data_IF_140491982503
#
_entry.id   IF_140491982503
#
_cell.length_a   1.000
_cell.length_b   1.000
_cell.length_c   1.000
_cell.angle_alpha   90.00
_cell.angle_beta   90.00
_cell.angle_gamma   90.00
#
_symmetry.space_group_name_H-M   'P 1'
#
loop_
_entity.id
_entity.type
_entity.pdbx_description
1 polymer ?
#
# COMPACT_ATOMS: atom_id res chain seq x y z
N UNK A 1 35.04 1.87 1.16
CA UNK A 1 35.31 3.55 0.79
C UNK A 1 33.45 4.22 0.58
N UNK A 2 33.57 5.02 1.49
CA UNK A 2 32.17 5.93 1.40
C UNK A 2 32.82 7.43 0.72
N UNK A 3 31.50 8.13 0.33
CA UNK A 3 32.05 8.98 -0.32
C UNK A 3 30.61 9.57 -0.86
N UNK A 4 30.59 11.43 -0.72
CA UNK A 4 29.17 11.96 -0.95
C UNK A 4 29.43 12.73 -2.12
N UNK A 5 28.31 12.68 -2.92
CA UNK A 5 27.74 13.11 -4.53
C UNK A 5 26.69 13.92 -4.27
N UNK A 6 27.14 15.51 -4.61
CA UNK A 6 25.87 16.10 -4.69
C UNK A 6 25.98 16.40 -6.09
N UNK A 7 24.89 17.11 -6.85
CA UNK A 7 24.28 17.82 -8.05
C UNK A 7 23.32 19.20 -7.59
N UNK A 8 23.73 19.87 -8.29
CA UNK A 8 22.70 21.04 -8.24
C UNK A 8 22.61 21.78 -9.69
N UNK A 9 21.16 21.31 -9.90
CA UNK A 9 20.48 21.71 -11.77
C UNK A 9 20.23 23.25 -10.82
N UNK A 10 20.87 24.31 -11.48
CA UNK A 10 20.49 26.09 -11.39
C UNK A 10 19.53 26.80 -12.32
N UNK A 11 19.16 26.91 -12.47
CA UNK A 11 17.75 27.68 -13.64
C UNK A 11 17.87 29.45 -13.22
N UNK A 12 17.89 30.02 -14.21
CA UNK A 12 17.06 31.58 -14.41
C UNK A 12 18.20 32.24 -13.76
N UNK A 13 19.51 31.72 -14.05
CA UNK A 13 20.86 32.84 -13.26
C UNK A 13 20.88 33.51 -13.50
N UNK A 14 21.13 34.25 -12.70
CA UNK A 14 20.97 35.95 -12.36
C UNK A 14 22.92 36.77 -12.70
N UNK A 15 23.44 35.65 -12.81
CA UNK A 15 24.87 36.12 -12.86
C UNK A 15 25.46 36.58 -13.70
N UNK A 16 26.53 37.41 -13.98
CA UNK A 16 27.31 37.94 -14.67
C UNK A 16 27.26 36.77 -15.81
N UNK A 17 27.01 36.85 -17.46
CA UNK A 17 26.96 36.20 -18.42
C UNK A 17 27.98 35.73 -18.83
N UNK A 18 29.13 35.90 -18.51
CA UNK A 18 30.69 36.20 -18.68
C UNK A 18 31.03 35.03 -18.35
N UNK A 19 30.68 34.29 -16.93
CA UNK A 19 30.42 33.40 -16.36
C UNK A 19 30.01 31.90 -17.03
N UNK A 20 29.15 32.08 -18.20
CA UNK A 20 28.49 31.35 -18.16
C UNK A 20 29.24 31.14 -19.62
N UNK A 21 30.27 31.55 -20.81
CA UNK A 21 30.72 31.76 -21.64
C UNK A 21 31.95 31.63 -22.11
N UNK A 22 32.72 32.40 -20.85
CA UNK A 22 33.94 33.06 -20.87
C UNK A 22 35.17 31.63 -19.92
N UNK A 23 35.79 30.80 -20.78
CA UNK A 23 36.30 29.90 -20.18
C UNK A 23 36.98 30.11 -19.33
N UNK A 24 37.95 31.06 -19.01
CA UNK A 24 38.84 31.30 -18.18
C UNK A 24 38.19 32.23 -16.38
N UNK A 25 37.09 32.47 -16.94
CA UNK A 25 36.48 33.21 -15.73
C UNK A 25 35.56 31.75 -14.92
N UNK A 26 35.07 31.00 -15.72
CA UNK A 26 34.19 29.91 -15.37
C UNK A 26 35.49 28.72 -14.32
N UNK A 27 36.68 28.60 -15.21
CA UNK A 27 37.99 27.38 -15.09
C UNK A 27 38.26 28.39 -13.19
N UNK A 28 38.71 29.80 -13.38
CA UNK A 28 39.11 30.28 -12.33
C UNK A 28 38.12 30.04 -10.79
N UNK A 29 36.44 30.68 -11.22
CA UNK A 29 35.83 30.27 -9.97
C UNK A 29 35.77 28.94 -9.61
N UNK A 30 35.77 28.01 -10.15
CA UNK A 30 35.11 26.63 -9.98
C UNK A 30 36.80 26.16 -9.00
N UNK A 31 38.19 26.55 -9.88
CA UNK A 31 39.42 26.00 -9.01
C UNK A 31 39.53 27.01 -7.46
N UNK A 32 38.57 28.49 -7.32
CA UNK A 32 39.33 28.99 -6.32
C UNK A 32 38.36 28.53 -5.56
N UNK A 33 36.98 28.41 -5.58
CA UNK A 33 36.51 27.34 -4.32
C UNK A 33 36.87 26.07 -4.37
N UNK A 34 37.18 25.47 -5.02
CA UNK A 34 37.46 24.37 -4.46
C UNK A 34 38.58 24.50 -4.12
N UNK A 35 40.11 25.03 -4.29
CA UNK A 35 41.18 25.41 -3.35
C UNK A 35 40.59 25.96 -2.27
N UNK A 36 40.01 26.80 -2.01
CA UNK A 36 39.11 27.56 -0.85
C UNK A 36 38.61 26.67 0.77
N UNK A 37 37.82 25.57 -0.08
CA UNK A 37 37.16 24.60 0.38
C UNK A 37 37.88 23.40 1.00
N UNK A 38 39.56 23.64 0.73
CA UNK A 38 40.51 22.64 1.09
C UNK A 38 40.58 21.35 0.51
N UNK A 39 40.28 21.23 -0.94
CA UNK A 39 40.64 19.74 -1.52
C UNK A 39 41.70 20.03 -2.53
N UNK A 40 42.26 19.12 -2.98
CA UNK A 40 43.59 19.35 -4.17
C UNK A 40 43.28 19.05 -5.28
N UNK A 41 43.66 20.11 -6.16
CA UNK A 41 42.92 19.47 -7.43
C UNK A 41 44.52 18.47 -8.11
N UNK A 42 44.18 17.89 -8.94
CA UNK A 42 44.94 16.78 -9.52
C UNK A 42 45.42 17.43 -10.97
N UNK A 43 44.58 17.57 -11.71
CA UNK A 43 44.04 18.10 -12.94
C UNK A 43 42.87 18.86 -13.30
N UNK A 44 43.10 19.32 -14.42
CA UNK A 44 41.47 20.13 -15.49
C UNK A 44 41.24 20.07 -16.51
N UNK A 45 40.35 20.30 -16.70
CA UNK A 45 40.22 20.37 -18.10
C UNK A 45 38.54 21.35 -18.24
N UNK A 46 38.41 22.19 -19.18
CA UNK A 46 37.26 23.36 -19.43
C UNK A 46 37.44 23.19 -20.95
N UNK A 47 36.45 23.49 -21.58
CA UNK A 47 35.80 23.50 -22.97
C UNK A 47 35.06 24.59 -23.10
N UNK A 48 35.84 25.09 -23.82
CA UNK A 48 34.09 26.26 -24.74
C UNK A 48 33.60 25.98 -25.61
N UNK A 49 32.62 25.94 -26.05
CA UNK A 49 31.39 25.47 -27.47
C UNK A 49 31.88 27.18 -28.05
N UNK A 50 31.05 26.77 -29.65
CA UNK A 50 30.97 28.00 -30.22
C UNK A 50 29.99 27.39 -31.23
N UNK A 51 28.99 28.46 -31.33
CA UNK A 51 27.94 28.31 -32.16
C UNK A 51 28.65 28.32 -33.58
N UNK A 52 27.53 28.06 -34.94
CA UNK A 52 28.30 28.02 -36.69
C UNK A 52 28.35 29.51 -36.52
N UNK A 53 28.01 30.86 -36.02
CA UNK A 53 28.31 31.86 -36.32
C UNK A 53 29.99 32.41 -35.53
N UNK A 54 30.50 31.30 -35.27
CA UNK A 54 31.28 31.84 -33.67
C UNK A 54 31.16 32.42 -33.12
N UNK A 55 29.85 32.47 -32.28
CA UNK A 55 29.46 33.50 -30.96
C UNK A 55 29.40 32.23 -30.50
N UNK A 56 30.38 32.97 -29.11
CA UNK A 56 30.20 31.91 -27.58
C UNK A 56 29.16 30.76 -27.54
N UNK A 57 28.90 29.60 -26.70
CA UNK A 57 28.25 28.97 -26.46
C UNK A 57 28.40 28.45 -25.07
N UNK A 58 27.76 27.25 -24.72
CA UNK A 58 28.32 27.17 -23.34
C UNK A 58 29.39 26.41 -22.90
N UNK A 59 29.95 26.02 -21.52
CA UNK A 59 31.26 25.46 -21.53
C UNK A 59 31.57 24.30 -20.65
N UNK A 60 32.07 23.03 -21.20
CA UNK A 60 32.11 22.01 -20.19
C UNK A 60 33.03 22.12 -19.55
N UNK A 61 33.28 21.83 -17.77
CA UNK A 61 34.19 21.56 -17.19
C UNK A 61 34.67 20.30 -16.12
N UNK A 62 35.34 20.02 -15.95
CA UNK A 62 36.37 19.15 -14.93
C UNK A 62 37.04 19.53 -14.05
N UNK A 63 37.32 19.55 -12.89
CA UNK A 63 38.94 19.62 -11.63
C UNK A 63 38.52 17.80 -11.20
N UNK A 64 39.84 17.55 -11.32
CA UNK A 64 39.86 16.34 -10.99
C UNK A 64 40.52 16.29 -10.22
N UNK A 65 40.26 15.96 -9.00
CA UNK A 65 40.81 16.02 -7.15
C UNK A 65 41.42 14.94 -6.72
N UNK A 66 42.04 14.92 -5.78
CA UNK A 66 43.07 13.61 -5.58
C UNK A 66 42.07 12.38 -5.03
N UNK A 67 41.42 12.89 -4.42
CA UNK A 67 40.17 11.81 -4.30
C UNK A 67 38.42 11.41 -4.84
N UNK A 68 38.38 12.76 -5.82
CA UNK A 68 36.98 13.00 -6.48
C UNK A 68 36.85 14.20 -7.53
N UNK A 69 36.21 14.50 -8.21
CA UNK A 69 35.49 15.88 -9.18
C UNK A 69 34.85 16.07 -8.60
N UNK A 70 34.82 17.60 -9.60
CA UNK A 70 34.00 18.84 -9.40
C UNK A 70 33.85 18.71 -11.31
N UNK A 71 32.60 18.61 -11.98
CA UNK A 71 32.34 18.72 -13.03
C UNK A 71 31.27 19.74 -13.07
N UNK A 72 31.07 20.87 -14.43
CA UNK A 72 29.86 22.03 -14.10
C UNK A 72 29.83 21.87 -15.69
N UNK A 73 28.57 22.37 -16.08
CA UNK A 73 27.92 22.46 -17.20
C UNK A 73 27.66 24.07 -17.31
N UNK A 74 27.53 24.60 -18.46
CA UNK A 74 26.52 26.25 -18.80
C UNK A 74 26.25 25.81 -20.11
N UNK A 75 24.72 26.74 -19.88
CA UNK A 75 23.78 26.51 -21.07
C UNK A 75 23.39 28.22 -21.02
N UNK A 76 24.13 28.94 -21.77
CA UNK A 76 23.72 30.43 -21.91
C UNK A 76 22.11 31.26 -22.46
N UNK A 77 21.81 29.41 -23.36
CA UNK A 77 20.78 30.03 -23.87
C UNK A 77 19.46 29.82 -23.00
N UNK A 78 20.00 28.85 -21.87
CA UNK A 78 18.71 28.86 -21.15
C UNK A 78 19.22 29.42 -19.63
N UNK A 79 19.94 29.86 -19.27
CA UNK A 79 20.61 30.88 -17.94
C UNK A 79 20.78 29.80 -17.35
N UNK A 80 21.14 28.48 -17.83
CA UNK A 80 21.21 26.98 -16.96
C UNK A 80 22.60 26.76 -16.55
N UNK A 81 22.81 26.35 -15.23
CA UNK A 81 24.40 25.72 -14.95
C UNK A 81 23.71 24.25 -14.06
N UNK A 82 24.57 23.25 -14.89
CA UNK A 82 24.47 21.92 -13.92
C UNK A 82 26.29 22.00 -13.38
N UNK A 83 25.91 21.67 -11.62
CA UNK A 83 27.16 21.17 -11.12
C UNK A 83 26.76 20.01 -10.37
N UNK A 84 28.28 19.49 -10.41
CA UNK A 84 28.36 17.91 -9.83
C UNK A 84 29.71 17.63 -9.05
N UNK A 85 29.41 17.07 -7.93
CA UNK A 85 30.81 17.65 -6.69
C UNK A 85 30.39 16.01 -6.19
N UNK A 86 31.72 15.11 -6.44
CA UNK A 86 32.25 14.15 -5.68
C UNK A 86 32.89 14.19 -5.08
N UNK A 87 32.77 14.06 -3.78
CA UNK A 87 34.10 13.10 -3.17
C UNK A 87 34.10 12.06 -2.17
N UNK A 88 35.12 11.62 -1.84
CA UNK A 88 35.81 10.24 -1.08
C UNK A 88 36.10 10.54 0.27
N UNK A 89 35.70 10.14 0.95
CA UNK A 89 35.79 10.07 2.69
C UNK A 89 36.76 8.90 2.74
N UNK A 90 37.29 8.30 2.28
CA UNK A 90 38.87 7.20 2.50
C UNK A 90 39.44 7.75 3.92
N UNK A 91 39.69 8.86 3.94
CA UNK A 91 40.87 9.07 4.69
C UNK A 91 40.27 9.98 5.95
N UNK A 92 39.64 10.46 5.37
CA UNK A 92 39.04 12.19 6.19
C UNK A 92 37.60 12.64 5.87
N UNK A 93 36.76 12.88 6.21
CA UNK A 93 35.26 13.43 6.04
C UNK A 93 34.84 14.72 5.39
N UNK A 94 35.31 14.76 3.91
CA UNK A 94 35.29 15.43 3.03
C UNK A 94 33.50 16.42 2.86
N UNK A 95 33.10 15.71 3.43
CA UNK A 95 31.09 16.30 2.99
C UNK A 95 30.95 17.48 2.87
N UNK A 96 31.30 17.99 4.22
CA UNK A 96 31.32 19.18 4.75
C UNK A 96 32.22 20.31 3.39
N UNK A 97 33.03 19.72 2.62
CA UNK A 97 33.76 20.81 1.79
C UNK A 97 32.90 20.36 0.31
N UNK A 98 32.38 19.21 0.42
CA UNK A 98 31.58 19.44 -1.22
C UNK A 98 30.25 20.50 -0.94
N UNK A 99 29.97 20.44 0.39
CA UNK A 99 28.48 20.92 0.42
C UNK A 99 29.05 22.60 0.40
N UNK A 100 29.74 22.88 0.91
CA UNK A 100 30.65 24.27 1.03
C UNK A 100 30.70 24.70 -0.68
N UNK A 101 31.53 23.52 -1.13
CA UNK A 101 32.02 23.86 -3.14
C UNK A 101 30.51 24.16 -3.70
N UNK A 102 29.45 23.22 -3.41
CA UNK A 102 27.96 23.58 -4.29
C UNK A 102 27.66 24.78 -3.95
N UNK A 103 27.27 25.36 -2.42
CA UNK A 103 26.72 26.36 -1.86
C UNK A 103 27.34 28.08 -2.10
N UNK A 104 28.82 27.84 -2.36
CA UNK A 104 29.51 28.76 -3.12
C UNK A 104 29.09 28.75 -4.54
N UNK A 105 29.33 27.93 -5.50
CA UNK A 105 28.78 27.88 -7.03
C UNK A 105 27.62 28.51 -6.86
N UNK A 106 26.74 27.67 -6.48
CA UNK A 106 25.03 28.59 -6.57
C UNK A 106 24.90 29.74 -6.20
N UNK A 107 25.53 30.21 -4.75
CA UNK A 107 25.73 31.76 -4.92
C UNK A 107 26.61 32.17 -6.31
N UNK A 108 26.92 32.02 -6.31
CA UNK A 108 27.77 32.65 -7.62
C UNK A 108 27.11 32.89 -8.73
N UNK A 109 26.21 31.68 -8.89
CA UNK A 109 25.24 32.08 -10.57
C UNK A 109 24.08 32.76 -10.03
N UNK A 110 23.36 32.74 -8.90
CA UNK A 110 21.93 33.91 -8.31
C UNK A 110 21.16 32.92 -8.80
N UNK A 111 21.21 31.98 -8.78
CA UNK A 111 20.05 31.37 -9.99
C UNK A 111 18.49 31.88 -8.91
N UNK A 112 17.54 31.20 -9.73
CA UNK A 112 15.82 31.87 -8.88
C UNK A 112 15.50 30.60 -8.85
N UNK A 113 15.99 29.01 -9.76
CA UNK A 113 15.57 27.87 -9.12
C UNK A 113 16.21 26.75 -8.80
N UNK A 114 16.31 25.87 -7.80
CA UNK A 114 17.78 24.84 -7.49
C UNK A 114 17.10 23.78 -7.67
N UNK A 115 17.69 22.77 -8.38
CA UNK A 115 17.16 21.46 -7.96
C UNK A 115 18.57 20.86 -7.24
N UNK A 116 18.44 19.92 -6.11
CA UNK A 116 19.35 19.20 -5.41
C UNK A 116 19.28 17.76 -5.04
N UNK A 117 20.39 17.39 -5.25
CA UNK A 117 20.42 16.21 -4.83
C UNK A 117 21.70 15.62 -4.46
N UNK A 118 21.50 15.04 -3.87
CA UNK A 118 22.64 13.88 -2.47
C UNK A 118 22.52 12.50 -2.70
N UNK A 119 23.42 12.02 -2.88
CA UNK A 119 23.69 10.34 -3.02
C UNK A 119 24.95 10.11 -2.02
N UNK A 120 24.82 8.69 -1.30
CA UNK A 120 25.84 8.49 -0.21
C UNK A 120 26.02 7.28 -1.32
N UNK A 121 27.73 7.21 -1.83
CA UNK A 121 28.21 6.11 -2.78
C UNK A 121 29.24 5.64 -1.82
N UNK A 122 29.47 4.68 -2.62
CA UNK A 122 30.60 3.33 -1.97
C UNK A 122 30.34 2.61 -0.62
N UNK A 123 29.59 3.11 0.35
CA UNK A 123 29.12 2.32 0.92
C UNK A 123 28.72 0.89 0.63
N UNK A 124 28.69 -0.58 1.01
CA UNK A 124 28.55 -1.67 0.48
C UNK A 124 27.06 -1.20 0.91
N UNK A 125 25.49 -1.42 0.08
CA UNK A 125 24.21 -0.86 0.74
C UNK A 125 24.61 -2.21 1.48
N UNK A 126 24.14 -1.64 2.66
CA UNK A 126 23.19 -2.96 3.92
C UNK A 126 22.18 -3.39 2.68
N UNK A 127 22.06 -4.42 2.44
CA UNK A 127 21.35 -5.23 1.33
C UNK A 127 20.19 -4.21 1.37
N UNK A 128 19.83 -3.51 -0.30
CA UNK A 128 18.78 -2.67 -0.67
C UNK A 128 17.91 -2.92 -0.11
N UNK A 129 17.45 -2.32 0.75
CA UNK A 129 16.05 -2.44 1.69
C UNK A 129 15.39 -2.48 0.72
N UNK A 130 14.39 -3.77 0.59
CA UNK A 130 13.39 -3.77 -1.01
C UNK A 130 12.28 -3.30 -0.14
N UNK A 131 11.48 -2.48 -0.77
CA UNK A 131 10.41 -1.85 -0.35
C UNK A 131 8.94 -1.94 -1.22
N UNK A 132 8.19 -2.74 -0.45
CA UNK A 132 6.90 -2.80 -1.26
C UNK A 132 6.13 -1.23 -0.80
N UNK A 133 5.90 -1.05 -2.23
CA UNK A 133 5.05 0.23 -2.27
C UNK A 133 3.34 0.29 -2.72
N UNK A 134 3.33 1.05 -1.66
CA UNK A 134 1.59 0.82 -1.87
C UNK A 134 1.23 2.08 -2.05
N UNK A 135 0.01 2.44 -3.11
CA UNK A 135 -0.54 3.49 -3.27
C UNK A 135 -1.55 3.70 -2.70
N UNK A 136 -2.11 4.62 -1.77
CA UNK A 136 -3.38 4.83 -1.20
C UNK A 136 -4.26 5.65 -2.09
N UNK A 137 -3.57 6.28 -2.84
CA UNK A 137 -4.19 7.72 -3.58
C UNK A 137 -3.02 8.25 -4.37
N UNK A 138 -4.04 8.84 -5.68
CA UNK A 138 -2.59 9.32 -6.53
C UNK A 138 -1.51 9.80 -5.85
N UNK A 139 -1.71 10.52 -5.29
CA UNK A 139 -0.95 11.28 -4.05
C UNK A 139 0.01 11.27 -2.56
N UNK A 140 -0.36 10.03 -2.30
CA UNK A 140 -0.02 9.04 -1.17
C UNK A 140 0.16 7.84 -1.29
N UNK A 141 1.19 7.09 -0.39
CA UNK A 141 1.84 5.91 -0.41
C UNK A 141 2.71 5.56 0.31
N UNK A 142 2.17 4.33 0.57
CA UNK A 142 2.82 3.52 1.85
C UNK A 142 4.14 2.84 1.81
N UNK A 143 5.14 2.79 2.55
CA UNK A 143 6.33 1.37 2.46
C UNK A 143 6.43 0.75 2.95
N UNK A 144 6.38 -0.64 2.98
CA UNK A 144 6.96 -1.73 4.06
C UNK A 144 7.97 -2.29 3.34
N UNK A 145 9.23 -2.42 4.60
CA UNK A 145 10.41 -3.25 4.36
C UNK A 145 10.22 -4.50 4.29
N UNK A 146 10.54 -5.21 2.70
CA UNK A 146 10.75 -6.45 2.19
C UNK A 146 12.09 -6.64 2.53
N UNK A 147 12.45 -8.06 3.27
CA UNK A 147 13.46 -8.75 3.60
C UNK A 147 13.95 -9.78 2.44
N UNK A 148 12.75 -10.80 2.02
CA UNK A 148 12.61 -11.64 1.53
C UNK A 148 11.33 -11.79 0.15
N UNK A 149 11.53 -12.37 -0.70
CA UNK A 149 10.45 -13.02 -1.64
C UNK A 149 10.19 -14.11 -1.85
N UNK A 150 9.00 -14.83 -0.96
CA UNK A 150 9.16 -16.07 -0.88
C UNK A 150 8.72 -17.08 -2.10
N UNK A 151 7.81 -16.48 -2.65
CA UNK A 151 6.92 -16.95 -3.62
C UNK A 151 6.23 -15.87 -4.21
N UNK A 152 6.26 -16.02 -6.01
CA UNK A 152 6.02 -15.20 -6.74
C UNK A 152 4.66 -16.01 -7.75
N UNK A 153 4.18 -15.20 -8.79
CA UNK A 153 2.97 -16.02 -9.78
C UNK A 153 2.42 -15.38 -10.01
N UNK A 154 2.57 -15.13 -11.42
CA UNK A 154 1.23 -14.49 -12.11
C UNK A 154 0.34 -15.34 -13.01
N UNK A 155 -0.98 -15.43 -12.29
CA UNK A 155 -1.90 -16.34 -12.11
C UNK A 155 -3.28 -15.48 -13.47
N UNK A 156 -3.90 -16.76 -14.19
CA UNK A 156 -4.68 -16.07 -15.10
C UNK A 156 -5.67 -14.76 -15.01
N UNK A 157 -5.68 -14.55 -13.23
CA UNK A 157 -6.55 -13.67 -12.86
C UNK A 157 -5.90 -11.78 -12.09
N UNK A 158 -4.42 -12.61 -11.65
CA UNK A 158 -3.38 -11.29 -10.94
C UNK A 158 -2.47 -11.92 -10.53
N UNK A 159 -1.65 -10.97 -10.05
CA UNK A 159 0.08 -11.29 -9.80
C UNK A 159 -0.22 -11.71 -8.42
N UNK A 160 0.48 -12.78 -7.57
CA UNK A 160 0.23 -12.55 -6.18
C UNK A 160 1.72 -12.67 -5.96
N UNK A 161 2.20 -12.14 -4.45
CA UNK A 161 3.16 -12.41 -4.22
C UNK A 161 3.24 -12.31 -2.38
N UNK A 162 4.34 -13.55 -1.83
CA UNK A 162 4.55 -14.06 -0.22
C UNK A 162 5.93 -13.49 -0.17
N UNK A 163 5.84 -12.20 0.48
CA UNK A 163 6.88 -11.86 1.11
C UNK A 163 7.08 -11.81 2.45
N UNK A 164 8.37 -11.39 2.84
CA UNK A 164 8.32 -11.38 4.35
C UNK A 164 8.90 -9.97 4.96
N UNK A 165 8.41 -9.45 6.05
CA UNK A 165 8.48 -8.20 6.70
C UNK A 165 9.44 -8.30 7.83
N UNK A 166 10.08 -7.29 8.45
CA UNK A 166 10.33 -7.49 9.51
C UNK A 166 9.20 -7.00 10.67
N UNK A 167 8.50 -6.16 10.23
CA UNK A 167 7.10 -6.02 11.17
C UNK A 167 5.75 -6.78 11.01
N UNK A 168 5.63 -7.18 10.19
CA UNK A 168 4.53 -7.90 9.49
C UNK A 168 4.18 -9.55 9.56
N UNK A 169 5.72 -9.79 9.48
CA UNK A 169 5.89 -11.49 9.26
C UNK A 169 5.68 -11.56 7.83
N UNK A 170 4.90 -12.80 7.41
CA UNK A 170 4.82 -12.82 6.24
C UNK A 170 3.34 -12.21 6.03
N UNK A 171 3.60 -11.81 4.30
CA UNK A 171 2.86 -10.76 3.77
C UNK A 171 2.11 -11.08 2.44
N UNK A 172 1.04 -11.32 2.42
CA UNK A 172 0.37 -11.40 0.82
C UNK A 172 0.38 -10.21 0.05
N UNK A 173 0.43 -9.89 -1.46
CA UNK A 173 0.43 -8.75 -1.93
C UNK A 173 -0.15 -9.63 -3.25
N UNK A 174 -1.56 -8.83 -3.79
CA UNK A 174 -1.90 -9.07 -4.75
C UNK A 174 -2.16 -7.53 -5.83
N UNK A 175 -1.32 -7.86 -6.76
CA UNK A 175 -1.23 -6.64 -7.88
C UNK A 175 -0.44 -5.47 -7.38
N UNK A 176 0.31 -5.74 -6.43
CA UNK A 176 0.65 -4.65 -5.11
C UNK A 176 0.18 -4.19 -4.15
N UNK A 177 -0.80 -4.55 -3.71
CA UNK A 177 -2.01 -3.97 -3.04
C UNK A 177 -1.22 -5.01 -1.75
N UNK A 178 -1.51 -4.26 -0.33
CA UNK A 178 -1.09 -5.36 0.26
C UNK A 178 -2.46 -6.34 0.86
N UNK A 179 -2.54 -7.33 0.92
CA UNK A 179 -4.08 -8.46 1.57
C UNK A 179 -3.60 -8.84 3.09
N UNK A 180 -3.20 -9.20 3.32
CA UNK A 180 -2.64 -9.94 4.97
C UNK A 180 -1.57 -9.92 5.13
N UNK A 181 -1.75 -10.38 6.53
CA UNK A 181 0.05 -9.96 7.50
C UNK A 181 -0.41 -11.31 8.46
N UNK A 182 0.84 -12.26 8.79
CA UNK A 182 0.82 -12.63 9.70
C UNK A 182 0.76 -12.08 11.10
N UNK A 183 0.71 -10.84 11.54
CA UNK A 183 0.71 -10.07 12.55
C UNK A 183 -0.36 -9.46 12.91
N UNK A 184 -1.17 -9.02 11.58
CA UNK A 184 -2.16 -7.91 12.16
C UNK A 184 -3.91 -8.57 11.66
N UNK A 185 -3.43 -9.64 10.99
CA UNK A 185 -4.86 -10.28 10.04
C UNK A 185 -6.16 -10.30 10.84
N UNK A 186 -6.01 -10.55 12.03
CA UNK A 186 -7.07 -10.48 12.87
C UNK A 186 -7.72 -9.51 12.98
N UNK A 187 -7.39 -8.39 12.81
CA UNK A 187 -7.71 -6.65 13.10
C UNK A 187 -8.86 -6.85 11.86
N UNK A 188 -8.59 -7.26 11.06
CA UNK A 188 -9.25 -7.52 9.34
C UNK A 188 -10.31 -8.33 9.56
N UNK A 189 -10.03 -9.52 9.47
CA UNK A 189 -10.90 -11.04 9.57
C UNK A 189 -11.86 -11.03 10.95
N UNK A 190 -11.48 -10.61 12.24
CA UNK A 190 -12.48 -10.33 13.46
C UNK A 190 -13.22 -9.22 13.31
N UNK A 191 -12.96 -8.12 12.62
CA UNK A 191 -14.05 -7.49 12.24
C UNK A 191 -14.78 -7.50 11.49
N UNK A 192 -14.60 -8.40 10.14
CA UNK A 192 -15.41 -8.99 9.27
C UNK A 192 -16.70 -9.90 9.68
N UNK A 193 -15.73 -11.26 10.04
CA UNK A 193 -16.63 -12.25 10.77
C UNK A 193 -17.77 -11.82 11.78
N UNK A 194 -17.19 -11.06 13.01
CA UNK A 194 -17.77 -11.53 13.96
C UNK A 194 -19.06 -10.49 14.65
N UNK A 195 -18.89 -9.31 13.80
CA UNK A 195 -20.15 -8.40 14.12
C UNK A 195 -21.38 -8.87 13.08
N UNK A 196 -21.27 -9.69 12.95
CA UNK A 196 -22.48 -10.12 11.99
C UNK A 196 -22.72 -11.46 12.85
N UNK A 197 -21.54 -12.59 12.95
CA UNK A 197 -21.83 -13.77 13.87
C UNK A 197 -22.84 -13.91 14.43
N UNK A 198 -22.11 -12.44 15.66
CA UNK A 198 -23.13 -12.45 16.68
C UNK A 198 -23.93 -11.88 16.98
N UNK A 199 -24.42 -10.73 15.56
CA UNK A 199 -25.64 -9.96 15.82
C UNK A 199 -26.44 -11.18 15.12
N UNK A 200 -26.78 -12.34 14.46
CA UNK A 200 -27.59 -13.25 14.13
C UNK A 200 -27.19 -14.39 15.01
N UNK A 201 -26.56 -14.62 16.17
CA UNK A 201 -26.57 -15.38 17.37
C UNK A 201 -26.48 -16.55 17.46
N UNK A 202 -25.42 -17.28 16.11
CA UNK A 202 -25.63 -18.43 15.67
C UNK A 202 -25.80 -19.17 14.30
N UNK A 203 -24.92 -18.61 13.56
CA UNK A 203 -25.23 -19.39 12.05
C UNK A 203 -24.47 -20.09 11.93
N UNK A 204 -25.45 -21.46 11.03
CA UNK A 204 -24.82 -22.40 10.68
C UNK A 204 -24.75 -22.68 9.42
N UNK A 205 -24.90 -21.70 7.97
CA UNK A 205 -24.17 -21.78 6.65
C UNK A 205 -23.28 -20.56 6.61
N UNK A 206 -22.46 -20.32 5.54
CA UNK A 206 -21.88 -19.36 5.57
C UNK A 206 -21.82 -19.08 4.01
N UNK A 207 -21.61 -18.70 3.28
CA UNK A 207 -20.43 -18.29 1.95
C UNK A 207 -19.94 -17.16 2.27
N UNK A 208 -18.71 -17.45 1.83
CA UNK A 208 -17.59 -16.62 1.35
C UNK A 208 -17.13 -16.34 0.13
N UNK A 209 -17.10 -15.00 -0.36
CA UNK A 209 -16.65 -14.43 -2.11
C UNK A 209 -15.72 -14.04 -1.99
N UNK A 210 -14.62 -14.64 -2.33
CA UNK A 210 -13.05 -14.29 -2.00
C UNK A 210 -12.59 -14.82 -0.71
N UNK A 211 -11.86 -14.48 -0.30
CA UNK A 211 -11.62 -15.07 1.67
C UNK A 211 -10.12 -16.41 0.91
N UNK A 212 -9.36 -16.36 0.17
CA UNK A 212 -8.32 -17.30 -0.75
C UNK A 212 -6.88 -17.13 0.42
N UNK A 213 -7.41 -16.51 1.53
CA UNK A 213 -6.24 -16.26 2.06
C UNK A 213 -6.57 -17.27 3.74
N UNK A 214 -7.80 -17.36 3.61
CA UNK A 214 -8.19 -18.42 4.52
C UNK A 214 -8.88 -18.01 6.50
N UNK A 215 -8.30 -16.23 6.42
CA UNK A 215 -8.61 -16.06 7.69
C UNK A 215 -9.90 -15.84 7.97
N UNK A 216 -11.00 -15.53 7.62
CA UNK A 216 -12.29 -15.69 7.14
C UNK A 216 -13.17 -16.87 7.09
N UNK A 217 -12.83 -17.86 6.98
CA UNK A 217 -12.79 -19.40 6.83
C UNK A 217 -12.80 -19.78 8.55
N UNK A 218 -11.33 -19.31 8.85
CA UNK A 218 -10.80 -20.22 10.39
C UNK A 218 -11.79 -18.85 11.25
N UNK A 219 -12.09 -18.00 11.34
CA UNK A 219 -13.17 -17.14 12.06
C UNK A 219 -14.44 -17.39 12.38
N UNK A 220 -15.15 -18.16 11.20
CA UNK A 220 -16.24 -18.86 10.95
C UNK A 220 -16.10 -19.72 11.46
N UNK A 221 -14.96 -20.81 11.87
CA UNK A 221 -14.71 -22.45 12.44
C UNK A 221 -14.75 -22.15 13.89
N UNK A 222 -14.21 -21.33 14.40
CA UNK A 222 -14.50 -20.78 16.08
C UNK A 222 -15.89 -21.08 16.51
N UNK A 223 -17.03 -21.00 15.52
CA UNK A 223 -18.21 -21.21 15.75
C UNK A 223 -18.90 -22.49 15.86
N UNK A 224 -18.83 -23.00 16.99
CA UNK A 224 -19.45 -24.83 16.90
C UNK A 224 -20.76 -24.85 16.29
N UNK A 225 -21.56 -24.11 16.13
CA UNK A 225 -23.14 -23.63 15.45
C UNK A 225 -22.46 -23.66 13.57
N UNK A 226 -21.28 -23.53 13.54
CA UNK A 226 -21.29 -23.45 12.23
C UNK A 226 -21.41 -24.97 11.51
N UNK A 227 -22.11 -25.42 10.07
CA UNK A 227 -22.09 -26.58 10.11
C UNK A 227 -21.67 -26.73 8.57
N UNK A 228 -21.36 -25.87 8.08
CA UNK A 228 -21.20 -25.56 6.64
C UNK A 228 -21.01 -24.55 5.90
N UNK A 229 -19.38 -24.73 5.34
CA UNK A 229 -18.83 -23.42 4.87
C UNK A 229 -18.79 -23.30 3.18
N UNK A 230 -18.98 -22.47 2.42
CA UNK A 230 -18.56 -22.47 0.95
C UNK A 230 -17.90 -21.13 1.08
N UNK A 231 -16.95 -21.83 0.20
CA UNK A 231 -15.64 -20.89 0.14
C UNK A 231 -15.45 -20.89 -1.56
N UNK A 232 -15.50 -19.38 -1.98
CA UNK A 232 -15.67 -19.17 -3.63
C UNK A 232 -14.82 -18.20 -3.83
N UNK A 233 -13.38 -18.91 -4.20
CA UNK A 233 -12.26 -18.27 -4.54
C UNK A 233 -11.64 -18.26 -5.79
N UNK A 234 -12.13 -17.35 -6.53
CA UNK A 234 -11.93 -17.28 -8.37
C UNK A 234 -10.46 -18.19 -8.68
N UNK A 235 -9.63 -17.39 -7.52
CA UNK A 235 -7.87 -18.26 -8.09
C UNK A 235 -7.45 -18.83 -7.38
N UNK A 236 -7.41 -20.15 -8.05
CA UNK A 236 -6.76 -21.15 -7.14
C UNK A 236 -5.35 -21.13 -6.57
N UNK A 237 -5.02 -19.96 -7.45
CA UNK A 237 -3.25 -20.18 -7.20
C UNK A 237 -3.44 -18.99 -5.25
N UNK A 238 -4.18 -18.36 -5.43
CA UNK A 238 -4.42 -17.59 -3.96
C UNK A 238 -4.27 -18.87 -2.85
N UNK A 239 -5.32 -19.94 -3.10
CA UNK A 239 -5.40 -20.67 -1.99
C UNK A 239 -4.18 -21.28 -1.84
N UNK A 240 -3.75 -21.75 -3.03
CA UNK A 240 -2.55 -23.02 -3.31
C UNK A 240 -1.42 -22.04 -1.87
N UNK A 241 -0.97 -20.63 -2.52
CA UNK A 241 -0.20 -20.21 -1.96
C UNK A 241 -0.33 -19.69 -0.38
N UNK A 242 -1.54 -19.47 0.19
CA UNK A 242 -2.12 -19.22 1.43
C UNK A 242 -1.34 -20.86 2.18
N UNK A 243 -2.02 -22.22 1.56
CA UNK A 243 -2.19 -23.14 2.15
C UNK A 243 -0.61 -23.70 2.29
N UNK A 244 0.38 -22.92 1.40
CA UNK A 244 1.69 -23.37 1.50
C UNK A 244 2.59 -22.13 2.42
N UNK A 245 2.38 -20.97 2.73
CA UNK A 245 3.35 -19.99 3.33
C UNK A 245 2.45 -19.21 4.45
N UNK A 246 0.87 -19.17 4.44
CA UNK A 246 0.41 -18.56 5.72
C UNK A 246 -0.43 -19.47 6.63
N UNK A 247 -0.19 -20.45 7.18
CA UNK A 247 -0.75 -21.25 7.79
C UNK A 247 -0.98 -21.01 9.45
N UNK A 248 -0.03 -19.64 9.79
CA UNK A 248 -0.43 -19.40 11.15
C UNK A 248 -2.07 -18.29 10.84
N UNK A 249 -2.10 -17.94 9.63
CA UNK A 249 -3.15 -17.29 9.23
C UNK A 249 -5.08 -17.93 8.87
N UNK A 250 -4.90 -19.09 7.96
CA UNK A 250 -5.76 -19.66 8.10
C UNK A 250 -5.54 -21.45 8.81
N UNK A 251 -4.85 -21.25 9.76
CA UNK A 251 -4.76 -22.40 11.09
C UNK A 251 -5.27 -23.69 10.20
N UNK A 252 -5.12 -24.33 9.53
CA UNK A 252 -5.53 -25.44 8.52
C UNK A 252 -7.52 -25.48 8.50
N UNK A 253 -8.01 -24.57 8.47
CA UNK A 253 -9.48 -24.18 8.13
C UNK A 253 -9.58 -24.75 6.58
N UNK A 254 -9.08 -24.94 5.43
CA UNK A 254 -9.46 -25.10 4.16
C UNK A 254 -9.38 -27.08 4.19
N UNK A 255 -8.82 -27.59 5.78
CA UNK A 255 -8.51 -29.09 5.64
C UNK A 255 -9.82 -29.63 6.73
N UNK A 256 -11.03 -28.55 6.86
CA UNK A 256 -11.96 -28.64 7.77
C UNK A 256 -12.92 -29.41 6.46
N UNK A 257 -13.86 -30.54 7.60
CA UNK A 257 -14.97 -31.02 6.40
C UNK A 257 -16.05 -30.47 6.24
N UNK A 258 -16.59 -29.14 6.89
CA UNK A 258 -16.89 -28.14 7.23
C UNK A 258 -17.08 -27.16 5.65
N UNK A 259 -15.96 -27.27 5.26
CA UNK A 259 -15.75 -26.01 4.61
C UNK A 259 -15.20 -26.94 2.83
N UNK A 260 -16.04 -26.09 1.97
CA UNK A 260 -16.37 -26.63 0.42
C UNK A 260 -15.83 -25.73 0.06
N UNK A 261 -14.37 -25.69 -1.02
CA UNK A 261 -13.79 -24.75 -1.60
C UNK A 261 -14.35 -24.84 -2.93
N UNK A 262 -14.83 -23.45 -3.68
CA UNK A 262 -15.39 -23.84 -5.27
C UNK A 262 -14.66 -23.09 -5.84
N UNK A 263 -13.67 -23.11 -6.58
CA UNK A 263 -12.83 -22.07 -7.77
C UNK A 263 -13.97 -21.74 -8.67
N UNK A 264 -14.74 -20.41 -8.45
CA UNK A 264 -15.38 -20.16 -9.60
C UNK A 264 -15.86 -18.26 -9.16
N UNK A 265 -15.77 -17.40 -10.45
CA UNK A 265 -16.62 -16.17 -10.20
C UNK A 265 -17.77 -16.41 -8.75
N UNK A 266 -17.67 -15.33 -7.30
CA UNK A 266 -18.75 -15.50 -7.00
C UNK A 266 -19.71 -14.92 -6.98
N UNK A 267 -19.52 -14.06 -7.67
CA UNK A 267 -20.56 -13.36 -8.76
C UNK A 267 -21.63 -14.52 -9.16
N UNK A 268 -20.98 -15.21 -10.10
CA UNK A 268 -21.66 -15.99 -11.13
C UNK A 268 -22.72 -16.98 -10.57
N UNK A 269 -21.42 -17.54 -8.88
CA UNK A 269 -21.90 -18.30 -8.09
C UNK A 269 -23.34 -18.00 -7.55
N UNK A 270 -23.80 -16.91 -6.50
CA UNK A 270 -24.52 -16.65 -6.17
C UNK A 270 -25.96 -16.06 -7.13
N UNK A 271 -25.62 -15.88 -7.94
CA UNK A 271 -26.78 -15.95 -9.46
C UNK A 271 -27.41 -17.06 -9.34
N UNK A 272 -26.64 -18.25 -9.79
CA UNK A 272 -26.81 -19.91 -10.29
C UNK A 272 -27.33 -20.43 -8.86
N UNK A 273 -26.53 -20.36 -7.78
CA UNK A 273 -26.82 -21.42 -6.67
C UNK A 273 -28.98 -20.95 -6.22
N UNK A 274 -28.66 -22.25 -6.01
CA UNK A 274 -29.93 -22.46 -5.24
C UNK A 274 -29.96 -22.13 -3.48
N UNK A 275 -28.30 -22.36 -2.90
CA UNK A 275 -28.03 -22.59 -1.84
C UNK A 275 -28.55 -21.30 -0.98
N UNK A 276 -28.72 -21.83 0.31
CA UNK A 276 -29.36 -20.58 1.22
C UNK A 276 -28.55 -20.23 2.81
N UNK A 277 -28.01 -19.04 3.04
CA UNK A 277 -26.84 -18.55 4.31
C UNK A 277 -27.47 -18.14 4.68
N UNK A 278 -27.11 -18.67 6.32
CA UNK A 278 -27.03 -17.52 7.66
C UNK A 278 -25.82 -16.18 7.53
N UNK A 279 -24.81 -16.15 6.68
CA UNK A 279 -24.20 -15.25 6.66
C UNK A 279 -23.30 -15.34 5.27
N UNK A 280 -23.31 -14.03 4.45
CA UNK A 280 -22.69 -14.05 3.45
C UNK A 280 -21.67 -12.92 3.73
N UNK A 281 -19.83 -13.11 3.42
CA UNK A 281 -19.04 -12.53 3.32
C UNK A 281 -18.30 -12.27 2.23
N UNK A 282 -18.72 -11.02 2.24
CA UNK A 282 -17.25 -10.70 0.66
C UNK A 282 -16.16 -9.94 1.41
N UNK A 283 -15.26 -11.01 1.21
CA UNK A 283 -13.81 -10.91 1.56
C UNK A 283 -13.03 -10.84 -0.03
N UNK A 284 -12.94 -9.79 -0.52
CA UNK A 284 -12.54 -9.61 -2.12
C UNK A 284 -11.47 -8.25 -1.67
N UNK A 285 -10.22 -8.47 -2.83
CA UNK A 285 -9.11 -7.52 -2.96
C UNK A 285 -10.26 -6.16 -3.24
N UNK A 286 -9.01 -5.49 -2.83
CA UNK A 286 -9.59 -3.63 -2.72
C UNK A 286 -8.91 -3.49 -4.22
N UNK A 287 -10.57 -3.02 -5.05
CA UNK A 287 -10.95 -2.79 -6.49
C UNK A 287 -9.90 -1.94 -6.82
N UNK A 288 -8.86 -1.02 -6.29
CA UNK A 288 -8.07 -0.39 -6.92
C UNK A 288 -6.68 -0.83 -6.92
N UNK A 289 -6.25 -1.40 -8.20
CA UNK A 289 -4.65 -1.69 -8.81
C UNK A 289 -4.13 -0.43 -9.22
N UNK A 290 -2.96 -0.16 -9.23
CA UNK A 290 -2.68 1.07 -10.05
C UNK A 290 -2.57 1.02 -11.75
N UNK A 291 -3.30 0.23 -12.12
CA UNK A 291 -3.37 0.03 -13.59
C UNK A 291 -4.72 0.60 -13.74
N UNK A 292 -5.81 0.98 -12.92
CA UNK A 292 -7.33 0.86 -12.85
C UNK A 292 -8.22 -0.29 -13.65
N UNK A 293 -7.98 -1.24 -13.57
CA UNK A 293 -8.42 -2.54 -13.60
C UNK A 293 -9.42 -2.96 -12.65
N UNK A 294 -10.44 -4.08 -12.51
CA UNK A 294 -10.81 -4.24 -11.13
C UNK A 294 -12.00 -4.65 -11.53
N UNK A 295 -11.73 -6.39 -11.21
CA UNK A 295 -12.75 -7.43 -10.95
C UNK A 295 -13.80 -7.10 -9.98
N UNK A 296 -13.70 -7.13 -8.88
CA UNK A 296 -14.61 -6.81 -7.67
C UNK A 296 -15.59 -5.41 -7.72
N UNK A 297 -15.35 -4.34 -8.68
CA UNK A 297 -15.53 -3.02 -8.41
C UNK A 297 -16.75 -3.18 -10.08
N UNK A 298 -16.90 -4.05 -10.85
CA UNK A 298 -18.01 -4.08 -11.40
C UNK A 298 -19.11 -4.71 -10.89
N UNK A 299 -18.23 -5.36 -10.50
CA UNK A 299 -19.48 -6.73 -9.17
C UNK A 299 -20.20 -6.33 -8.08
N UNK A 300 -19.84 -5.38 -7.03
CA UNK A 300 -20.85 -4.70 -6.47
C UNK A 300 -21.60 -3.85 -6.75
N UNK A 301 -22.85 -4.33 -7.74
CA UNK A 301 -24.33 -3.59 -8.41
C UNK A 301 -25.19 -3.84 -7.28
N UNK A 302 -26.31 -3.34 -7.93
CA UNK A 302 -27.26 -3.51 -7.29
C UNK A 302 -28.32 -5.06 -7.58
N UNK A 303 -28.31 -5.14 -8.50
CA UNK A 303 -28.32 -6.66 -9.12
C UNK A 303 -27.38 -7.77 -8.43
N UNK A 304 -26.25 -7.34 -7.71
CA UNK A 304 -25.59 -8.44 -7.22
C UNK A 304 -26.24 -8.58 -5.56
N UNK A 305 -26.14 -7.34 -5.08
CA UNK A 305 -26.59 -7.32 -3.86
C UNK A 305 -28.09 -7.99 -3.34
N UNK A 306 -28.93 -7.95 -4.67
CA UNK A 306 -30.42 -8.65 -4.75
C UNK A 306 -30.66 -9.34 -5.02
N UNK A 307 -29.35 -10.25 -5.63
CA UNK A 307 -28.78 -12.00 -5.46
C UNK A 307 -27.99 -12.13 -4.09
N UNK A 308 -27.49 -11.40 -3.46
CA UNK A 308 -27.11 -11.68 -2.12
C UNK A 308 -28.40 -12.04 -0.98
N UNK A 309 -29.04 -10.91 -1.40
CA UNK A 309 -30.70 -10.40 -0.39
C UNK A 309 -31.36 -11.99 -0.27
N UNK A 310 -31.61 -12.60 -1.73
CA UNK A 310 -32.36 -13.51 -2.17
C UNK A 310 -31.67 -15.29 -1.70
N UNK A 311 -30.45 -15.07 -1.42
CA UNK A 311 -29.84 -16.48 -1.02
C UNK A 311 -29.63 -16.71 0.60
N UNK A 312 -29.86 -15.32 1.09
CA UNK A 312 -29.73 -15.08 2.60
C UNK A 312 -31.18 -15.57 3.57
N UNK A 313 -30.57 -16.70 4.50
CA UNK A 313 -31.84 -16.99 5.23
C UNK A 313 -32.94 -16.02 5.98
N UNK A 314 -33.97 -16.16 6.28
CA UNK A 314 -34.36 -15.48 7.08
C UNK A 314 -33.73 -15.11 8.26
N UNK A 315 -33.44 -13.48 8.75
CA UNK A 315 -32.35 -12.87 9.86
C UNK A 315 -31.18 -13.16 8.98
N UNK A 316 -30.71 -13.42 7.63
CA UNK A 316 -29.19 -14.05 7.57
C UNK A 316 -28.47 -12.41 7.13
N UNK A 317 -27.16 -12.46 7.05
CA UNK A 317 -26.63 -10.86 6.88
C UNK A 317 -25.39 -11.17 6.14
N UNK A 318 -25.04 -10.07 5.27
CA UNK A 318 -24.30 -10.15 4.52
C UNK A 318 -23.04 -8.89 4.99
N UNK A 319 -21.79 -9.13 5.10
CA UNK A 319 -20.56 -8.35 5.83
C UNK A 319 -19.62 -8.25 4.56
N UNK A 320 -19.36 -6.72 4.45
CA UNK A 320 -18.28 -6.36 3.19
C UNK A 320 -17.69 -5.61 3.91
N UNK A 321 -16.36 -5.28 2.96
CA UNK A 321 -15.91 -4.20 3.68
C UNK A 321 -15.80 -2.80 2.26
N UNK A 322 -15.88 -2.20 2.43
CA UNK A 322 -15.79 -0.73 1.92
C UNK A 322 -14.73 0.32 1.58
N UNK A 323 -13.62 -0.43 1.85
CA UNK A 323 -12.17 0.50 1.81
C UNK A 323 -12.07 1.72 2.92
N UNK A 324 -11.27 2.60 2.85
CA UNK A 324 -11.04 3.44 3.45
C UNK A 324 -12.19 4.76 3.05
N UNK A 325 -12.58 5.39 3.68
CA UNK A 325 -14.21 6.31 3.27
C UNK A 325 -13.10 7.55 2.99
N UNK A 326 -11.41 7.62 3.57
CA UNK A 326 -10.90 9.16 3.10
C UNK A 326 -10.35 8.98 1.85
N UNK A 327 -9.26 8.14 1.44
CA UNK A 327 -8.72 7.63 0.39
C UNK A 327 -9.65 7.32 -0.57
N UNK A 328 -10.73 6.75 -0.58
CA UNK A 328 -11.88 6.04 -1.60
C UNK A 328 -13.51 6.73 -1.23
N UNK A 329 -13.55 7.47 -1.27
CA UNK A 329 -14.61 8.41 -0.72
C UNK A 329 -15.75 8.18 -1.51
N UNK A 330 -15.71 8.55 -2.96
CA UNK A 330 -16.29 7.87 -4.14
C UNK A 330 -17.25 6.82 -4.00
N UNK A 331 -16.09 5.76 -4.24
CA UNK A 331 -15.93 4.05 -4.62
C UNK A 331 -17.05 3.99 -3.17
N UNK A 332 -16.83 4.50 -1.50
CA UNK A 332 -17.00 3.66 -0.43
C UNK A 332 -18.81 4.07 -0.82
N UNK A 333 -19.14 5.59 -0.86
CA UNK A 333 -20.21 6.10 -1.14
C UNK A 333 -21.16 5.12 -1.89
N UNK A 334 -20.82 4.94 -3.35
CA UNK A 334 -21.18 4.63 -4.54
C UNK A 334 -21.50 2.94 -3.80
N UNK A 335 -20.54 2.19 -3.31
CA UNK A 335 -21.14 0.99 -2.96
C UNK A 335 -22.14 0.57 -1.75
N UNK A 336 -21.79 1.94 -0.56
CA UNK A 336 -23.17 1.53 0.29
C UNK A 336 -24.32 1.90 -0.36
N UNK A 337 -24.80 2.97 -0.99
CA UNK A 337 -25.69 3.38 -1.54
C UNK A 337 -26.35 2.46 -2.55
N UNK A 338 -25.34 1.15 -3.17
CA UNK A 338 -25.97 0.57 -3.68
C UNK A 338 -26.53 -0.81 -2.64
N UNK A 339 -26.22 -0.92 -1.75
CA UNK A 339 -26.20 -2.06 -0.74
C UNK A 339 -27.64 -1.54 0.48
N UNK A 340 -27.72 0.05 0.50
CA UNK A 340 -28.98 0.87 1.02
C UNK A 340 -30.43 0.67 0.09
N UNK A 341 -29.99 0.08 -1.00
CA UNK A 341 -31.12 0.18 -2.22
C UNK A 341 -31.63 -1.36 -2.27
N UNK A 342 -30.88 -2.43 -1.99
CA UNK A 342 -31.37 -3.47 -1.98
C UNK A 342 -31.98 -3.98 -0.10
N UNK A 343 -31.30 -3.62 1.03
CA UNK A 343 -31.09 -3.60 2.23
C UNK A 343 -31.72 -2.53 2.69
N UNK A 344 -32.90 -2.81 4.00
CA UNK A 344 -33.49 -1.63 4.65
C UNK A 344 -32.84 -1.20 5.90
N UNK A 345 -32.12 -2.01 6.71
CA UNK A 345 -31.31 -2.48 7.52
C UNK A 345 -29.65 -2.64 7.15
N UNK A 346 -28.99 -1.33 7.07
CA UNK A 346 -27.72 -1.50 6.79
C UNK A 346 -26.88 -0.29 8.28
N UNK A 347 -25.40 -0.89 8.44
CA UNK A 347 -24.99 0.10 9.67
C UNK A 347 -23.33 -0.38 9.04
N UNK A 348 -22.63 0.76 9.25
CA UNK A 348 -21.32 0.97 8.98
C UNK A 348 -20.76 0.69 10.15
N UNK A 349 -19.31 0.71 9.77
CA UNK A 349 -18.18 0.72 10.89
C UNK A 349 -16.65 1.01 10.62
N UNK A 350 -16.03 1.45 11.12
CA UNK A 350 -14.76 1.38 10.75
C UNK A 350 -13.27 1.06 11.96
N UNK A 351 -12.30 0.16 11.02
CA UNK A 351 -11.47 -0.35 12.10
C UNK A 351 -10.14 0.10 11.36
N UNK A 352 -8.85 0.08 12.22
CA UNK A 352 -7.70 0.66 12.01
C UNK A 352 -6.91 -0.83 12.00
N UNK A 353 -6.80 -1.02 10.50
CA UNK A 353 -6.08 -1.72 10.18
C UNK A 353 -3.91 -1.41 9.52
N UNK A 354 -3.33 -2.40 10.90
CA UNK A 354 -1.98 -1.63 10.50
C UNK A 354 -1.07 -1.99 9.52
N UNK A 355 -1.32 -2.87 8.77
CA UNK A 355 -1.25 -3.06 7.52
C UNK A 355 -1.37 -2.33 5.81
N UNK A 356 -2.82 -1.60 6.33
CA UNK A 356 -3.31 -0.84 5.45
C UNK A 356 -2.94 0.14 5.32
N UNK A 357 -2.72 0.87 6.69
CA UNK A 357 -1.94 2.30 7.12
C UNK A 357 -3.56 3.39 6.85
N UNK A 358 -4.70 2.73 7.36
CA UNK A 358 -5.83 3.59 6.93
C UNK A 358 -6.59 3.18 7.74
N UNK A 359 -7.75 3.92 8.17
CA UNK A 359 -8.93 3.21 8.74
C UNK A 359 -9.93 2.34 7.67
N UNK A 360 -10.40 1.20 7.41
CA UNK A 360 -11.17 0.63 6.57
C UNK A 360 -12.37 0.71 7.23
N UNK A 361 -13.36 1.03 5.93
CA UNK A 361 -14.94 0.71 6.36
C UNK A 361 -15.61 -0.82 6.52
N UNK A 362 -16.27 -1.03 7.27
CA UNK A 362 -17.00 -2.25 7.22
C UNK A 362 -18.33 -1.81 7.13
N UNK A 363 -19.22 -3.10 6.21
CA UNK A 363 -20.81 -2.88 6.34
C UNK A 363 -21.27 -3.82 6.32
N UNK A 364 -22.02 -3.92 6.88
CA UNK A 364 -23.34 -5.42 7.26
C UNK A 364 -25.02 -4.92 7.24
N UNK A 365 -25.39 -5.47 6.22
CA UNK A 365 -26.83 -5.76 6.16
C UNK A 365 -27.62 -6.55 6.36
N UNK A 366 -28.66 -6.66 6.88
CA UNK A 366 -29.73 -7.47 7.26
C UNK A 366 -31.28 -7.94 6.42
N UNK A 367 -31.25 -8.98 6.36
CA UNK A 367 -32.20 -9.62 5.68
C UNK A 367 -33.79 -9.64 6.15
N UNK A 368 -34.29 -8.79 6.46
CA UNK A 368 -35.55 -9.25 6.61
C UNK A 368 -35.88 -8.55 8.11
N UNK A 369 -36.43 -7.61 8.55
CA UNK A 369 -36.48 -7.36 10.27
C UNK A 369 -37.88 -7.02 10.54
N UNK A 370 -38.82 -7.54 9.86
CA UNK A 370 -40.76 -7.44 9.18
C UNK A 370 -41.04 -7.43 10.80
N UNK A 371 -40.11 -8.02 11.83
CA UNK A 371 -40.50 -8.54 13.12
C UNK A 371 -40.06 -7.83 14.53
N UNK A 372 -38.69 -6.85 13.66
CA UNK A 372 -37.70 -6.31 14.58
C UNK A 372 -37.81 -5.33 14.60
N UNK A 373 -38.55 -3.76 15.66
CA UNK A 373 -37.99 -2.58 15.80
C UNK A 373 -36.91 -1.59 14.95
N UNK A 374 -37.52 -1.14 14.03
CA UNK A 374 -36.74 -0.68 12.87
C UNK A 374 -35.47 0.23 13.74
N UNK A 375 -35.41 0.68 15.02
CA UNK A 375 -34.52 1.29 15.45
C UNK A 375 -32.99 0.92 16.02
N UNK A 376 -33.10 -0.96 16.06
CA UNK A 376 -32.51 -1.33 17.30
C UNK A 376 -31.92 -2.65 16.62
N UNK A 377 -31.86 -3.27 15.42
CA UNK A 377 -31.44 -4.60 14.78
C UNK A 377 -29.75 -5.34 15.32
N UNK A 378 -28.94 -3.83 14.84
CA UNK A 378 -27.89 -4.08 14.99
C UNK A 378 -27.29 -3.90 16.90
N UNK A 379 -27.90 -3.16 17.49
CA UNK A 379 -27.59 -2.55 18.52
C UNK A 379 -28.20 -3.78 19.94
N UNK A 380 -26.44 -4.47 19.71
CA UNK A 380 -26.62 -5.23 21.56
C UNK A 380 -26.00 -4.40 22.36
N UNK A 381 -27.10 -5.07 23.54
CA UNK A 381 -26.01 -4.05 25.14
C UNK A 381 -24.82 -5.22 25.34
N UNK A 382 -24.07 -4.89 25.61
CA UNK A 382 -22.72 -5.17 26.33
C UNK A 382 -23.17 -6.45 26.75
N UNK A 383 -23.67 -6.61 27.73
CA UNK A 383 -24.38 -8.11 28.31
C UNK A 383 -25.12 -8.85 27.42
N UNK A 384 -25.60 -8.40 26.65
CA UNK A 384 -25.90 -9.30 25.59
C UNK A 384 -24.95 -10.01 24.44
N UNK A 385 -24.35 -9.07 23.86
CA UNK A 385 -23.11 -9.56 23.32
C UNK A 385 -22.09 -10.41 23.86
N UNK A 386 -22.26 -10.23 25.39
CA UNK A 386 -21.33 -10.95 26.05
C UNK A 386 -21.81 -12.19 26.80
N UNK A 387 -22.91 -12.66 26.75
CA UNK A 387 -23.63 -14.07 27.24
C UNK A 387 -23.53 -14.35 25.44
N UNK A 388 -24.04 -13.82 24.12
CA UNK A 388 -23.50 -14.76 22.97
C UNK A 388 -22.19 -14.98 22.84
N UNK A 389 -21.19 -14.06 23.18
CA UNK A 389 -19.60 -15.01 23.03
C UNK A 389 -19.65 -16.02 24.20
N UNK A 390 -19.88 -16.25 25.17
CA UNK A 390 -20.09 -17.16 25.92
C UNK A 390 -20.63 -18.59 25.40
N UNK A 391 -22.31 -18.15 25.07
CA UNK A 391 -22.95 -19.24 24.58
C UNK A 391 -22.29 -19.62 23.43
N UNK A 392 -21.63 -18.91 22.55
CA UNK A 392 -20.95 -19.39 21.00
C UNK A 392 -19.50 -19.91 21.53
N UNK A 393 -19.04 -20.19 22.63
CA UNK A 393 -17.87 -20.59 23.21
C UNK A 393 -16.70 -19.82 22.31
N UNK A 394 -16.50 -18.87 21.87
CA UNK A 394 -15.69 -18.13 21.29
C UNK A 394 -14.20 -17.27 22.15
N UNK A 395 -13.40 -18.74 22.16
CA UNK A 395 -12.65 -18.22 22.73
C UNK A 395 -11.19 -17.90 21.71
N UNK A 396 -10.48 -16.86 22.54
CA UNK A 396 -9.20 -16.73 21.52
C UNK A 396 -9.24 -16.10 20.03
N UNK A 397 -9.77 -14.48 20.69
CA UNK A 397 -9.97 -13.64 19.93
C UNK A 397 -9.17 -12.84 20.64
N UNK A 398 -8.40 -11.81 19.36
CA UNK A 398 -7.40 -11.29 19.61
C UNK A 398 -7.24 -9.87 19.62
N UNK A 399 -8.38 -9.29 19.32
CA UNK A 399 -8.84 -8.02 18.66
C UNK A 399 -10.13 -7.93 19.30
N UNK A 400 -11.32 -8.88 19.19
CA UNK A 400 -12.81 -8.81 18.99
C UNK A 400 -13.17 -9.07 20.07
N UNK A 401 -14.29 -8.03 21.07
CA UNK A 401 -14.58 -8.57 22.18
C UNK A 401 -16.17 -7.27 22.38
N UNK A 402 -16.66 -8.06 23.37
CA UNK A 402 -18.14 -6.97 23.69
C UNK A 402 -18.70 -5.21 23.71
N UNK A 403 -17.00 -4.99 24.39
CA UNK A 403 -16.71 -3.32 24.29
C UNK A 403 -16.20 -2.87 23.14
N UNK A 404 -15.43 -3.57 22.27
CA UNK A 404 -15.14 -2.95 20.96
C UNK A 404 -16.75 -3.51 20.16
N UNK A 405 -17.13 -4.49 19.88
CA UNK A 405 -18.75 -4.45 19.68
C UNK A 405 -19.72 -3.26 19.89
N UNK A 406 -19.51 -3.20 21.03
CA UNK A 406 -20.59 -1.70 21.46
C UNK A 406 -20.16 -0.74 20.79
N UNK A 407 -18.49 -0.59 20.64
CA UNK A 407 -18.12 1.31 20.21
C UNK A 407 -18.50 0.91 18.86
N UNK A 408 -18.18 -0.15 17.66
CA UNK A 408 -18.24 -0.38 16.59
C UNK A 408 -19.49 0.34 15.95
N UNK A 409 -20.52 -0.59 16.86
CA UNK A 409 -22.33 -0.19 16.17
C UNK A 409 -22.78 0.54 17.07
N UNK A 410 -22.17 1.23 17.69
CA UNK A 410 -23.02 2.15 18.72
C UNK A 410 -23.91 3.48 17.97
#
# INVERSE_FOLDING_TARGET
MEGLHLTADCFMCQCNPALLIEEDRLSNLVRQTTLQAGLTIVGEKFHGFTHPDSSPAGITGTLLLAESHVAIHTWPERQAVTLDVYVCNFENDNSAKAIEIVERLVTAFQPQQVSRQSLQRGTPSETTKSMAIEYLSAHTAMQTQITEVVAEVQSPFQHIQIAISPEFGKIMRIDGAMMTSEKDEFYYHEALVHPAAITHGGPRTALIIGGGDGGSTEELLKYKSIQHITLCEIDEEVIKLSKQHLASIHQNAFDSIKVNIIHRDGFAYIEESSDQYDLILLDLTDPITANGSNLAQSCMTESFFQSCYQRLNEHGLIVLHLGSAFYHAERYQTSLARLRASFDHVQTFDVFIPLYGAMWGMAMAAKDAQHMPTQNYFQLSKQQINQRIQQLELNQLQFYNAELHHRLLA
#
